data_IF_192208903505
#
_entry.id   IF_192208903505
#
_cell.length_a   1.000
_cell.length_b   1.000
_cell.length_c   1.000
_cell.angle_alpha   90.00
_cell.angle_beta   90.00
_cell.angle_gamma   90.00
#
_symmetry.space_group_name_H-M   'P 1'
#
loop_
_entity.id
_entity.type
_entity.pdbx_description
1 polymer ?
#
# COMPACT_ATOMS: atom_id res chain seq x y z
N UNK A 1 -30.92 -24.96 25.15
CA UNK A 1 -29.35 -24.62 24.69
C UNK A 1 -29.63 -23.52 23.71
N UNK A 2 -29.25 -22.54 24.48
CA UNK A 2 -29.10 -21.12 23.84
C UNK A 2 -27.97 -21.00 22.99
N UNK A 3 -27.68 -20.94 21.75
CA UNK A 3 -26.73 -20.78 20.65
C UNK A 3 -26.30 -19.17 20.37
N UNK A 4 -26.72 -18.86 20.85
CA UNK A 4 -26.35 -17.18 21.04
C UNK A 4 -25.10 -16.91 22.20
N UNK A 5 -23.69 -17.44 21.68
CA UNK A 5 -22.95 -16.68 22.96
C UNK A 5 -23.12 -15.15 22.50
N UNK A 6 -22.80 -14.60 23.42
CA UNK A 6 -22.28 -13.41 23.10
C UNK A 6 -21.15 -12.73 22.75
N UNK A 7 -20.90 -12.21 21.46
CA UNK A 7 -19.81 -11.66 21.05
C UNK A 7 -18.97 -10.85 22.06
N UNK A 8 -17.67 -11.34 22.80
CA UNK A 8 -17.26 -10.82 23.89
C UNK A 8 -16.48 -9.25 22.76
N UNK A 9 -16.71 -8.16 23.54
CA UNK A 9 -16.22 -6.85 23.25
C UNK A 9 -14.56 -6.88 23.10
N UNK A 10 -14.45 -6.69 22.00
CA UNK A 10 -12.35 -7.06 22.04
C UNK A 10 -12.11 -5.58 22.91
N UNK A 11 -11.58 -5.76 23.92
CA UNK A 11 -10.74 -4.52 24.75
C UNK A 11 -10.01 -3.76 23.75
N UNK A 12 -9.96 -2.66 23.75
CA UNK A 12 -9.30 -1.28 23.49
C UNK A 12 -7.69 -1.90 23.07
N UNK A 13 -7.56 -2.49 23.73
CA UNK A 13 -5.89 -2.95 23.41
C UNK A 13 -5.92 -4.49 22.28
N UNK A 14 -6.74 -4.87 22.27
CA UNK A 14 -6.98 -6.02 21.47
C UNK A 14 -7.18 -5.60 19.78
N UNK A 15 -7.96 -4.41 19.90
CA UNK A 15 -8.03 -3.70 18.84
C UNK A 15 -7.07 -3.26 17.98
N UNK A 16 -6.15 -2.62 18.68
CA UNK A 16 -4.91 -1.86 18.27
C UNK A 16 -4.30 -3.02 18.03
N UNK A 17 -4.10 -4.27 18.65
CA UNK A 17 -3.02 -5.38 18.68
C UNK A 17 -3.50 -6.51 16.93
N UNK A 18 -4.85 -6.06 16.56
CA UNK A 18 -5.50 -6.76 15.89
C UNK A 18 -5.40 -5.92 14.23
N UNK A 19 -5.29 -4.38 14.41
CA UNK A 19 -4.58 -3.80 13.70
C UNK A 19 -2.72 -4.02 12.83
N UNK A 20 -2.12 -4.03 14.16
CA UNK A 20 -0.86 -4.24 13.64
C UNK A 20 -0.41 -5.53 13.52
N UNK A 21 -1.12 -6.63 13.95
CA UNK A 21 -0.92 -8.07 14.24
C UNK A 21 -2.51 -8.87 13.83
N UNK A 22 -2.63 -9.05 12.46
CA UNK A 22 -4.22 -9.80 12.50
C UNK A 22 -4.18 -11.47 13.05
N UNK A 23 -4.91 -11.73 13.90
CA UNK A 23 -5.55 -13.03 14.61
C UNK A 23 -4.83 -14.31 13.22
N UNK A 24 -5.23 -14.27 12.13
CA UNK A 24 -4.80 -15.14 11.31
C UNK A 24 -3.36 -14.84 10.80
N UNK A 25 -2.61 -13.73 11.02
CA UNK A 25 -1.20 -13.71 10.29
C UNK A 25 -0.60 -13.09 9.20
N UNK A 26 0.13 -12.41 8.57
CA UNK A 26 0.60 -11.60 7.53
C UNK A 26 0.42 -12.51 6.55
N UNK A 27 0.78 -13.80 6.34
CA UNK A 27 0.67 -14.58 5.44
C UNK A 27 -0.79 -14.92 4.76
N UNK A 28 -1.82 -14.84 5.71
CA UNK A 28 -2.81 -15.03 5.22
C UNK A 28 -3.75 -13.90 5.12
N UNK A 29 -3.43 -12.74 5.84
CA UNK A 29 -3.92 -11.47 5.18
C UNK A 29 -3.27 -11.24 3.59
N UNK A 30 -2.00 -11.42 3.22
CA UNK A 30 -1.84 -10.80 1.85
C UNK A 30 -2.79 -12.13 1.01
N UNK A 31 -2.57 -13.59 1.52
CA UNK A 31 -2.99 -13.97 0.45
C UNK A 31 -4.78 -14.15 0.42
N UNK A 32 -5.18 -13.53 1.34
CA UNK A 32 -6.70 -13.04 1.08
C UNK A 32 -6.47 -11.77 0.00
N UNK A 33 -6.07 -10.71 0.12
CA UNK A 33 -5.64 -9.81 -0.53
C UNK A 33 -5.66 -10.03 -1.95
N UNK A 34 -4.54 -10.59 -2.06
CA UNK A 34 -3.94 -11.68 -3.40
C UNK A 34 -5.24 -12.28 -4.08
N UNK A 35 -5.84 -12.98 -3.38
CA UNK A 35 -7.50 -13.51 -4.07
C UNK A 35 -8.81 -12.43 -4.14
N UNK A 36 -8.59 -11.74 -3.16
CA UNK A 36 -9.70 -9.96 -3.66
C UNK A 36 -9.17 -9.70 -4.98
N UNK A 37 -7.96 -9.57 -5.34
CA UNK A 37 -7.31 -8.56 -6.40
C UNK A 37 -7.34 -9.86 -7.58
N UNK A 38 -7.35 -10.99 -7.89
CA UNK A 38 -7.62 -11.84 -8.53
C UNK A 38 -9.07 -11.85 -8.99
N UNK A 39 -10.32 -11.72 -7.80
CA UNK A 39 -11.41 -11.83 -8.16
C UNK A 39 -11.96 -10.38 -8.82
N UNK A 40 -11.39 -9.69 -8.64
CA UNK A 40 -11.43 -8.19 -9.35
C UNK A 40 -11.82 -8.53 -10.80
N UNK A 41 -12.99 -7.98 -11.44
CA UNK A 41 -13.50 -8.20 -12.85
C UNK A 41 -12.55 -6.65 -13.81
N UNK A 42 -11.89 -7.43 -14.58
CA UNK A 42 -11.35 -6.67 -15.54
C UNK A 42 -10.76 -6.83 -16.01
N UNK A 43 -9.44 -6.33 -16.97
CA UNK A 43 -8.59 -6.82 -17.38
C UNK A 43 -7.07 -7.25 -16.27
N UNK A 44 -6.58 -8.33 -17.01
CA UNK A 44 -5.46 -8.16 -15.83
C UNK A 44 -3.88 -7.19 -16.00
N UNK A 45 -4.24 -6.46 -17.24
CA UNK A 45 -3.22 -4.67 -17.02
C UNK A 45 -4.24 -3.94 -15.93
N UNK A 46 -5.37 -3.53 -15.95
CA UNK A 46 -5.90 -2.95 -15.58
C UNK A 46 -6.11 -2.51 -14.16
N UNK A 47 -6.00 -4.05 -13.31
CA UNK A 47 -5.72 -4.69 -11.61
C UNK A 47 -4.30 -4.27 -12.20
N UNK A 48 -3.54 -4.65 -12.65
CA UNK A 48 -2.02 -4.40 -12.37
C UNK A 48 -1.80 -2.74 -12.26
N UNK A 49 -2.42 -1.64 -13.27
CA UNK A 49 -2.28 -0.20 -13.13
C UNK A 49 -2.77 0.00 -12.06
N UNK A 50 -4.21 -0.05 -11.39
CA UNK A 50 -4.70 -0.08 -10.30
C UNK A 50 -3.38 0.00 -8.72
N UNK A 51 -3.08 -1.50 -8.67
CA UNK A 51 -2.52 -2.06 -7.64
C UNK A 51 -0.67 -1.15 -7.54
N UNK A 52 -0.49 -1.22 -9.19
CA UNK A 52 0.98 0.15 -9.57
C UNK A 52 0.57 1.00 -8.40
N UNK A 53 -0.24 2.09 -8.75
CA UNK A 53 -1.12 3.32 -8.06
C UNK A 53 -0.96 3.33 -6.64
N UNK A 54 -1.53 2.18 -6.55
CA UNK A 54 -2.16 1.95 -4.62
C UNK A 54 -0.54 2.14 -4.32
N UNK A 55 0.55 1.15 -4.63
CA UNK A 55 1.93 1.02 -3.74
C UNK A 55 2.92 1.92 -4.26
N UNK A 56 2.72 2.85 -5.65
CA UNK A 56 3.57 4.14 -5.97
C UNK A 56 3.59 4.55 -4.68
N UNK A 57 2.01 5.39 -4.58
CA UNK A 57 1.75 6.48 -3.81
C UNK A 57 1.86 6.41 -1.96
N UNK A 58 2.29 4.82 -1.92
CA UNK A 58 2.84 4.96 -0.25
C UNK A 58 3.76 5.33 -0.33
N UNK A 59 4.75 5.82 -1.09
CA UNK A 59 6.08 6.21 -1.10
C UNK A 59 6.25 7.70 -1.01
N UNK A 60 4.83 8.32 -1.41
CA UNK A 60 4.52 9.68 -1.04
C UNK A 60 4.29 10.02 0.47
N UNK A 61 4.71 11.12 1.40
CA UNK A 61 4.27 11.64 2.55
C UNK A 61 3.18 12.18 2.28
N UNK A 62 1.92 12.19 1.26
CA UNK A 62 0.62 12.55 1.31
C UNK A 62 -0.71 11.56 2.13
N UNK A 63 0.23 11.25 3.32
CA UNK A 63 -0.80 9.95 4.51
C UNK A 63 -2.42 9.78 3.93
N UNK A 64 -3.05 11.24 4.55
CA UNK A 64 -4.87 11.26 3.88
C UNK A 64 -5.25 11.33 3.12
N UNK A 65 -4.06 11.52 2.09
CA UNK A 65 -4.69 12.04 0.54
C UNK A 65 -4.20 10.38 -0.70
N UNK A 66 -3.65 9.43 0.54
CA UNK A 66 -3.21 8.15 -0.67
C UNK A 66 -4.85 7.58 -1.21
N UNK A 67 -5.43 7.13 -1.08
CA UNK A 67 -6.51 6.69 -1.39
C UNK A 67 -6.78 7.19 -2.80
N UNK A 68 -6.69 8.91 -2.61
CA UNK A 68 -7.24 9.48 -3.56
C UNK A 68 -6.80 9.80 -4.93
N UNK A 69 -5.22 9.93 -4.67
CA UNK A 69 -4.15 9.99 -5.46
C UNK A 69 -4.16 8.63 -6.23
N UNK A 70 -3.90 7.85 -5.71
CA UNK A 70 -3.97 6.22 -6.23
C UNK A 70 -5.47 5.81 -7.22
N UNK A 71 -6.38 6.22 -6.81
CA UNK A 71 -7.58 6.50 -7.25
C UNK A 71 -7.44 7.46 -8.70
N UNK A 72 -7.50 8.47 -8.42
CA UNK A 72 -7.17 9.23 -9.36
C UNK A 72 -6.43 8.80 -10.83
N UNK A 73 -4.70 8.73 -10.04
CA UNK A 73 -3.63 8.28 -11.30
C UNK A 73 -3.76 6.62 -11.94
N UNK A 74 -4.75 6.00 -10.73
CA UNK A 74 -5.11 4.47 -11.62
C UNK A 74 -6.77 4.66 -12.90
N UNK A 75 -7.20 5.67 -12.36
CA UNK A 75 -8.65 5.82 -13.32
C UNK A 75 -7.96 6.72 -14.95
N UNK A 76 -6.66 7.81 -14.76
CA UNK A 76 -6.30 8.04 -15.46
C UNK A 76 -5.35 7.22 -16.87
N UNK A 77 -5.33 6.31 -16.00
CA UNK A 77 -4.39 5.15 -16.91
C UNK A 77 -5.66 4.08 -16.74
N UNK A 78 -6.51 4.37 -17.35
CA UNK A 78 -7.72 3.31 -17.07
C UNK A 78 -7.89 1.90 -16.88
N UNK A 79 -7.05 1.81 -15.39
CA UNK A 79 -7.20 0.63 -14.15
C UNK A 79 -8.09 0.83 -12.93
N UNK A 80 -8.23 -0.32 -12.52
CA UNK A 80 -9.47 -0.78 -11.43
C UNK A 80 -9.16 0.25 -10.24
N UNK A 81 -10.15 1.09 -10.00
CA UNK A 81 -10.31 1.95 -9.19
C UNK A 81 -9.90 1.12 -7.83
N UNK A 82 -10.73 -0.12 -7.68
CA UNK A 82 -10.78 -0.71 -6.49
C UNK A 82 -9.07 -1.61 -5.84
N UNK A 83 -8.98 -1.82 -7.23
CA UNK A 83 -7.24 -2.77 -6.94
C UNK A 83 -6.28 -1.46 -6.66
N UNK A 84 -6.38 -0.17 -6.78
CA UNK A 84 -5.74 1.06 -6.35
C UNK A 84 -6.07 1.51 -4.81
N UNK A 85 -7.25 1.03 -4.28
CA UNK A 85 -7.70 1.35 -3.09
C UNK A 85 -7.04 -0.27 -1.98
N UNK A 86 -6.88 -1.17 -2.92
CA UNK A 86 -6.55 -2.10 -2.06
C UNK A 86 -4.85 -1.84 -2.33
N UNK A 87 -4.19 -1.48 -3.10
CA UNK A 87 -2.49 -1.51 -3.39
C UNK A 87 -2.31 -0.53 -2.45
N UNK A 88 -2.73 0.50 -1.78
CA UNK A 88 -2.83 1.86 -0.75
C UNK A 88 -2.46 0.98 0.60
N UNK A 89 -2.69 -0.22 0.98
CA UNK A 89 -2.62 -1.32 2.09
C UNK A 89 -1.29 -1.76 2.16
N UNK A 90 -0.32 -1.30 1.07
CA UNK A 90 0.89 -1.47 1.32
C UNK A 90 1.62 -0.85 2.29
N UNK A 91 1.01 0.61 2.32
CA UNK A 91 1.54 1.37 3.81
C UNK A 91 0.36 1.33 4.84
N UNK A 92 1.27 0.52 6.00
CA UNK A 92 0.38 0.29 6.72
C UNK A 92 1.39 0.88 8.29
N UNK A 93 0.92 0.38 9.33
CA UNK A 93 1.69 1.09 11.18
C UNK A 93 2.94 0.41 11.03
N UNK A 94 3.45 -0.92 10.23
CA UNK A 94 4.43 -1.58 10.15
C UNK A 94 5.61 -1.20 9.37
N UNK A 95 4.53 -0.60 7.97
CA UNK A 95 5.66 -0.34 6.74
C UNK A 95 6.12 1.07 6.68
N UNK A 96 5.11 1.88 7.68
CA UNK A 96 5.06 3.21 7.43
C UNK A 96 6.77 3.68 8.02
N UNK A 97 7.14 3.16 9.17
CA UNK A 97 8.57 4.14 9.57
C UNK A 97 9.61 3.45 8.59
N UNK A 98 9.45 2.62 8.22
CA UNK A 98 10.46 1.52 7.06
C UNK A 98 10.23 2.58 5.85
N UNK A 99 9.66 3.38 5.37
CA UNK A 99 9.28 3.77 4.08
C UNK A 99 9.91 5.11 4.48
N UNK A 100 9.32 5.91 5.45
CA UNK A 100 9.44 7.09 5.84
C UNK A 100 10.98 7.29 5.37
N UNK A 101 11.64 6.62 6.26
CA UNK A 101 13.20 6.75 6.75
C UNK A 101 13.73 6.53 5.17
N UNK A 102 13.60 5.42 4.63
CA UNK A 102 14.01 5.32 3.19
C UNK A 102 13.46 6.76 2.13
N UNK A 103 12.53 7.26 2.06
CA UNK A 103 12.09 8.20 0.79
C UNK A 103 13.13 9.31 1.38
N UNK A 104 12.65 9.78 2.94
CA UNK A 104 13.67 10.82 3.29
C UNK A 104 15.23 10.68 3.36
N UNK A 105 15.64 9.37 3.21
CA UNK A 105 17.24 9.27 3.50
C UNK A 105 17.58 9.85 2.09
N UNK A 106 16.99 8.90 1.02
CA UNK A 106 17.23 9.11 -0.56
C UNK A 106 16.53 10.35 -1.06
N UNK A 107 15.85 11.19 -0.12
CA UNK A 107 15.37 12.42 -0.71
C UNK A 107 16.63 13.37 -0.42
N UNK A 108 17.36 13.11 0.63
CA UNK A 108 19.04 14.35 1.12
C UNK A 108 19.64 13.40 0.47
N UNK A 109 20.36 12.59 -0.30
CA UNK A 109 21.04 11.92 -1.17
C UNK A 109 20.84 13.14 -2.28
N UNK A 110 19.80 13.22 -2.67
CA UNK A 110 19.45 14.35 -4.19
C UNK A 110 19.53 15.69 -3.74
N UNK A 111 18.74 16.10 -2.34
CA UNK A 111 19.05 17.41 -1.91
C UNK A 111 19.71 17.57 -0.61
N UNK A 112 20.45 17.73 -0.44
CA UNK A 112 21.73 18.15 0.98
C UNK A 112 20.82 18.86 1.53
N UNK A 113 19.64 18.74 2.50
CA UNK A 113 19.49 19.72 3.56
C UNK A 113 19.96 19.70 4.24
N UNK A 114 21.19 20.23 5.46
CA UNK A 114 21.80 20.03 6.60
C UNK A 114 21.07 19.54 7.83
N UNK A 115 19.84 19.40 7.43
CA UNK A 115 18.95 18.48 9.12
C UNK A 115 19.20 17.28 9.01
N UNK A 116 20.34 16.98 9.60
CA UNK A 116 20.87 15.46 10.11
C UNK A 116 19.23 14.87 11.09
N UNK A 117 18.19 14.04 10.45
CA UNK A 117 18.24 13.06 11.15
C UNK A 117 18.72 12.30 11.96
N UNK A 118 18.96 12.93 13.09
CA UNK A 118 19.71 12.19 14.08
C UNK A 118 18.21 11.12 14.59
N UNK A 119 18.25 9.41 14.24
CA UNK A 119 18.17 8.72 14.72
C UNK A 119 17.51 8.67 16.41
N UNK A 120 16.38 9.36 16.56
CA UNK A 120 15.93 9.14 17.88
C UNK A 120 15.61 10.57 18.22
N UNK A 121 15.81 11.60 17.88
CA UNK A 121 15.72 12.88 17.52
C UNK A 121 14.02 13.22 17.27
N UNK A 122 12.92 12.44 17.48
CA UNK A 122 11.74 12.63 17.04
C UNK A 122 11.49 13.89 17.33
N UNK A 123 10.83 15.32 16.38
CA UNK A 123 10.35 15.88 17.42
C UNK A 123 8.98 15.66 17.98
N UNK A 124 8.77 16.38 19.31
CA UNK A 124 7.80 16.44 19.95
C UNK A 124 6.27 16.58 18.88
N UNK A 125 5.37 15.57 19.12
CA UNK A 125 3.91 16.23 18.10
C UNK A 125 3.88 17.98 18.73
N UNK A 126 3.88 17.86 20.23
CA UNK A 126 3.94 19.91 20.50
C UNK A 126 4.86 20.20 19.49
N UNK A 127 5.88 20.20 19.25
CA UNK A 127 6.87 20.85 18.27
C UNK A 127 6.76 20.74 16.77
N UNK A 128 6.03 19.89 16.57
CA UNK A 128 5.56 19.87 15.25
C UNK A 128 4.13 20.34 14.76
N UNK A 129 3.76 20.47 15.82
CA UNK A 129 2.23 21.67 15.69
C UNK A 129 2.70 22.96 15.59
N UNK A 130 3.42 23.36 16.91
CA UNK A 130 4.31 24.94 16.73
C UNK A 130 5.10 25.15 15.67
N UNK A 131 5.65 24.45 15.01
CA UNK A 131 6.89 24.76 14.37
C UNK A 131 6.28 24.17 12.93
N UNK A 132 5.30 24.10 12.32
CA UNK A 132 4.66 23.42 11.44
C UNK A 132 5.00 24.20 10.50
N UNK A 133 5.31 25.00 9.72
CA UNK A 133 6.06 25.53 8.88
C UNK A 133 7.03 25.49 9.20
N UNK A 134 8.00 25.27 9.76
CA UNK A 134 9.61 25.32 9.92
C UNK A 134 9.89 23.72 9.87
N UNK A 135 9.08 23.20 9.86
CA UNK A 135 9.55 21.39 10.46
C UNK A 135 8.97 20.79 8.98
N UNK A 136 7.56 21.19 8.39
CA UNK A 136 7.47 20.84 7.21
C UNK A 136 8.04 21.10 5.86
N UNK A 137 8.79 21.83 5.62
CA UNK A 137 9.34 22.02 4.14
C UNK A 137 10.98 20.94 4.10
N UNK A 138 11.62 21.12 5.43
CA UNK A 138 13.08 20.04 5.54
C UNK A 138 12.49 18.93 5.74
N UNK A 139 11.45 17.82 6.15
CA UNK A 139 10.87 17.00 6.03
C UNK A 139 10.34 16.22 5.20
N UNK A 140 9.29 17.21 4.38
CA UNK A 140 8.56 16.33 3.56
C UNK A 140 8.87 16.86 2.23
N UNK A 141 10.06 18.14 1.88
CA UNK A 141 10.50 17.74 -0.01
C UNK A 141 11.50 16.46 0.29
N UNK A 142 12.65 15.83 1.03
CA UNK A 142 13.16 15.35 0.71
C UNK A 142 12.54 14.14 0.84
N UNK A 143 11.57 13.79 1.58
CA UNK A 143 11.03 12.74 1.25
C UNK A 143 9.77 12.55 0.07
N UNK A 144 9.22 13.72 -0.35
CA UNK A 144 8.73 14.25 -1.86
C UNK A 144 9.44 13.30 -3.07
N UNK A 145 11.11 14.17 -2.85
CA UNK A 145 11.51 13.87 -3.75
C UNK A 145 12.04 12.15 -3.77
N UNK A 146 12.85 11.58 -2.94
CA UNK A 146 12.99 10.33 -2.50
C UNK A 146 11.74 9.46 -3.06
N UNK A 147 10.22 9.73 -2.32
CA UNK A 147 8.84 9.08 -2.26
C UNK A 147 8.80 9.19 -3.92
N UNK A 148 9.53 10.28 -5.19
CA UNK A 148 8.67 10.36 -6.11
C UNK A 148 9.71 9.13 -6.85
N UNK A 149 10.81 9.36 -6.63
CA UNK A 149 12.13 8.41 -7.50
C UNK A 149 11.58 6.66 -6.90
N UNK A 150 10.87 6.52 -5.57
CA UNK A 150 10.71 5.07 -5.62
C UNK A 150 9.27 4.62 -5.73
N UNK A 151 8.74 6.30 -6.03
CA UNK A 151 7.21 5.88 -6.67
C UNK A 151 7.14 5.42 -7.71
N UNK A 152 7.67 5.73 -8.87
CA UNK A 152 7.86 5.68 -10.08
C UNK A 152 8.84 4.22 -10.26
N UNK A 153 9.88 3.47 -9.39
CA UNK A 153 10.39 2.45 -9.50
C UNK A 153 9.87 1.26 -9.46
N UNK A 154 8.52 1.62 -8.25
CA UNK A 154 7.83 0.42 -7.27
C UNK A 154 6.64 0.50 -8.34
N UNK A 155 6.11 1.83 -9.07
CA UNK A 155 5.06 1.68 -10.25
C UNK A 155 5.35 0.58 -11.17
N UNK A 156 6.54 0.51 -11.67
CA UNK A 156 6.91 -0.36 -13.03
C UNK A 156 7.06 -1.68 -12.51
N UNK A 157 7.70 -1.71 -11.35
CA UNK A 157 7.98 -3.01 -10.88
C UNK A 157 6.91 -4.10 -10.57
N UNK A 158 5.87 -3.72 -9.58
CA UNK A 158 4.70 -3.88 -9.29
C UNK A 158 3.63 -4.06 -10.34
N UNK A 159 3.28 -3.24 -11.74
CA UNK A 159 3.00 -3.23 -13.01
C UNK A 159 3.40 -4.93 -13.55
N UNK A 160 4.54 -4.88 -13.54
CA UNK A 160 5.39 -6.06 -14.34
C UNK A 160 4.88 -7.36 -13.84
N UNK A 161 5.21 -7.54 -11.96
CA UNK A 161 4.54 -8.70 -11.52
C UNK A 161 3.00 -9.03 -11.22
N UNK A 162 2.44 -7.58 -10.58
CA UNK A 162 1.23 -8.27 -10.69
C UNK A 162 0.39 -8.38 -12.19
N UNK A 163 0.70 -7.66 -13.03
CA UNK A 163 0.40 -8.03 -14.58
C UNK A 163 0.44 -9.77 -14.77
N UNK A 164 1.77 -10.33 -14.89
CA UNK A 164 1.95 -11.28 -14.96
C UNK A 164 1.32 -12.36 -13.75
N UNK A 165 1.78 -12.34 -12.58
CA UNK A 165 0.61 -12.87 -11.47
C UNK A 165 -0.23 -13.45 -12.40
N UNK A 166 -1.60 -11.91 -12.22
CA UNK A 166 -2.79 -12.45 -12.73
C UNK A 166 -3.12 -13.22 -14.41
N UNK A 167 -2.23 -12.62 -14.99
CA UNK A 167 -2.45 -13.43 -16.71
C UNK A 167 -2.36 -14.92 -16.15
N UNK A 168 -0.99 -15.01 -15.67
CA UNK A 168 -0.91 -16.64 -15.35
C UNK A 168 -1.89 -17.15 -14.45
N UNK A 169 -2.44 -16.68 -13.32
CA UNK A 169 -3.60 -17.51 -12.68
C UNK A 169 -5.04 -17.59 -13.96
N UNK A 170 -5.10 -16.58 -14.54
CA UNK A 170 -6.68 -16.47 -15.50
C UNK A 170 -6.39 -17.77 -16.47
N UNK A 171 -4.82 -17.80 -17.31
CA UNK A 171 -4.85 -18.53 -18.03
C UNK A 171 -5.19 -19.62 -17.38
N UNK A 172 -4.63 -20.37 -16.49
CA UNK A 172 -4.92 -21.34 -15.78
C UNK A 172 -6.01 -21.92 -15.42
N UNK A 173 -6.80 -20.96 -15.11
CA UNK A 173 -8.36 -21.62 -15.02
C UNK A 173 -9.26 -21.57 -16.35
N UNK A 174 -8.88 -20.73 -17.23
CA UNK A 174 -9.21 -20.86 -18.09
C UNK A 174 -9.00 -22.07 -18.88
N UNK A 175 -7.79 -22.80 -18.97
CA UNK A 175 -7.70 -24.08 -19.35
C UNK A 175 -7.87 -25.05 -18.33
N UNK A 176 -8.14 -25.13 -17.25
CA UNK A 176 -9.13 -25.67 -16.44
C UNK A 176 -10.74 -25.90 -17.28
N UNK A 177 -11.08 -24.76 -17.08
CA UNK A 177 -12.58 -24.65 -17.78
C UNK A 177 -12.73 -25.34 -19.21
N UNK A 178 -11.93 -24.84 -19.93
CA UNK A 178 -12.23 -25.54 -21.49
C UNK A 178 -11.92 -27.42 -21.35
N UNK A 179 -10.93 -27.37 -20.45
CA UNK A 179 -10.73 -29.24 -20.33
C UNK A 179 -12.01 -29.62 -19.55
N UNK A 180 -12.88 -29.06 -18.98
CA UNK A 180 -13.72 -29.58 -18.29
C UNK A 180 -15.12 -29.83 -19.25
N UNK A 181 -15.25 -28.83 -19.99
CA UNK A 181 -16.23 -28.46 -21.38
C UNK A 181 -15.94 -29.81 -22.22
N UNK A 182 -14.69 -30.33 -22.77
CA UNK A 182 -14.23 -30.92 -23.48
C UNK A 182 -14.90 -32.37 -23.12
N UNK A 183 -14.30 -32.59 -21.87
CA UNK A 183 -14.89 -33.72 -20.95
C UNK A 183 -16.08 -34.27 -20.67
N UNK A 184 -17.56 -33.32 -20.80
CA UNK A 184 -18.58 -33.32 -20.80
C UNK A 184 -19.07 -33.55 -21.95
#
# INVERSE_FOLDING_TARGET
MSIFSRKQRLGKLAIVRHFVWPHTGWRRALKYSAYRVQRIDGSPSGVAIGVAWGVAVSFTPFYFLHIGIAVAGSWLMGGSLLAAAIGTLFLNPLTFPIISWVTYNLGNYFLPRSIDLQVGKVPSMSYIFDNFSEVLAPYFLPMILGGFVLGVISWFIVFIIVRELISRYRESRGRIRNKNIIND
#
